data_IF_559671129295
#
_entry.id   IF_559671129295
#
_cell.length_a   1.000
_cell.length_b   1.000
_cell.length_c   1.000
_cell.angle_alpha   90.00
_cell.angle_beta   90.00
_cell.angle_gamma   90.00
#
_symmetry.space_group_name_H-M   'P 1'
#
loop_
_entity.id
_entity.type
_entity.pdbx_description
1 polymer ?
2 non-polymer ?
3 non-polymer ?
4 non-polymer ?
5 non-polymer ?
6 non-polymer ?
7 water ?
#
# COMPACT_ATOMS: atom_id res chain seq x y z
N UNK A 1 19.74 -5.96 0.36
CA UNK A 1 18.41 -6.50 0.49
C UNK A 1 17.89 -6.19 1.86
N UNK A 2 16.58 -6.25 2.02
CA UNK A 2 15.93 -6.00 3.29
C UNK A 2 15.20 -7.20 3.83
N UNK A 3 14.42 -7.00 4.89
CA UNK A 3 13.64 -8.03 5.56
C UNK A 3 12.42 -8.56 4.83
N UNK A 4 11.94 -9.73 5.22
CA UNK A 4 10.71 -10.28 4.72
C UNK A 4 9.84 -10.91 5.80
N UNK A 5 8.58 -11.08 5.55
CA UNK A 5 7.70 -11.74 6.45
C UNK A 5 8.13 -13.20 6.51
N UNK A 6 8.35 -13.72 7.69
CA UNK A 6 8.88 -15.06 7.72
C UNK A 6 7.74 -16.00 7.87
N UNK A 7 6.64 -15.68 7.20
CA UNK A 7 5.39 -16.39 7.15
C UNK A 7 4.54 -15.96 5.92
N UNK A 8 3.62 -16.78 5.43
CA UNK A 8 2.87 -16.44 4.24
C UNK A 8 1.46 -15.98 4.46
N UNK A 9 0.97 -16.12 5.68
CA UNK A 9 -0.34 -15.72 6.04
C UNK A 9 -0.20 -14.40 6.79
N UNK A 10 -0.74 -13.33 6.21
CA UNK A 10 -0.51 -11.97 6.69
C UNK A 10 -1.81 -11.20 6.92
N UNK A 11 -1.99 -10.67 8.12
CA UNK A 11 -3.21 -9.95 8.43
C UNK A 11 -3.05 -8.44 8.32
N UNK A 12 -4.15 -7.77 8.00
CA UNK A 12 -4.16 -6.32 8.05
C UNK A 12 -5.41 -5.78 8.72
N UNK A 13 -5.31 -4.53 9.18
CA UNK A 13 -6.41 -3.86 9.84
C UNK A 13 -6.37 -2.39 9.46
N UNK A 14 -7.53 -1.83 9.17
CA UNK A 14 -7.61 -0.39 8.91
C UNK A 14 -7.86 0.32 10.26
N UNK A 15 -6.85 1.07 10.73
CA UNK A 15 -6.91 1.82 12.00
C UNK A 15 -8.00 2.86 12.01
N UNK A 16 -8.18 3.51 10.87
CA UNK A 16 -9.06 4.66 10.75
C UNK A 16 -9.29 4.97 9.28
N UNK A 17 -10.34 5.76 9.00
CA UNK A 17 -10.80 6.01 7.63
C UNK A 17 -10.75 7.46 7.23
N UNK A 18 -10.25 7.71 6.03
CA UNK A 18 -10.28 9.07 5.52
C UNK A 18 -11.74 9.47 5.29
N UNK A 19 -12.08 10.72 5.63
CA UNK A 19 -13.42 11.23 5.32
C UNK A 19 -13.55 11.58 3.83
N UNK A 20 -12.45 11.49 3.07
CA UNK A 20 -12.48 11.80 1.64
C UNK A 20 -13.36 10.85 0.86
N UNK A 21 -13.44 9.60 1.33
CA UNK A 21 -14.12 8.53 0.60
C UNK A 21 -15.09 7.84 1.55
N UNK A 22 -16.07 7.12 1.00
CA UNK A 22 -16.92 6.36 1.90
C UNK A 22 -16.22 5.09 2.38
N UNK A 23 -16.62 4.63 3.55
CA UNK A 23 -15.97 3.52 4.23
C UNK A 23 -15.84 2.29 3.33
N UNK A 24 -16.91 2.01 2.59
CA UNK A 24 -16.94 0.85 1.71
C UNK A 24 -15.93 0.98 0.58
N UNK A 25 -15.74 2.18 0.08
CA UNK A 25 -14.82 2.45 -1.00
C UNK A 25 -13.36 2.37 -0.53
N UNK A 26 -13.11 2.74 0.70
CA UNK A 26 -11.81 2.53 1.31
C UNK A 26 -11.45 1.06 1.47
N UNK A 27 -12.31 0.30 2.10
CA UNK A 27 -12.11 -1.10 2.26
C UNK A 27 -11.84 -1.79 0.90
N UNK A 28 -12.59 -1.39 -0.09
CA UNK A 28 -12.44 -2.01 -1.38
C UNK A 28 -11.08 -1.71 -1.99
N UNK A 29 -10.74 -0.43 -2.02
CA UNK A 29 -9.44 -0.03 -2.58
C UNK A 29 -8.31 -0.82 -1.94
N UNK A 30 -8.34 -0.93 -0.61
CA UNK A 30 -7.31 -1.66 0.12
C UNK A 30 -7.37 -3.15 -0.19
N UNK A 31 -8.57 -3.69 -0.27
CA UNK A 31 -8.72 -5.11 -0.55
C UNK A 31 -8.15 -5.47 -1.92
N UNK A 32 -8.42 -4.63 -2.90
CA UNK A 32 -8.00 -4.88 -4.27
C UNK A 32 -6.48 -4.71 -4.39
N UNK A 33 -5.94 -3.78 -3.60
CA UNK A 33 -4.50 -3.58 -3.62
C UNK A 33 -3.75 -4.79 -3.07
N UNK A 34 -4.26 -5.37 -2.00
CA UNK A 34 -3.66 -6.59 -1.47
C UNK A 34 -3.76 -7.71 -2.49
N UNK A 35 -4.89 -7.76 -3.18
CA UNK A 35 -5.16 -8.82 -4.16
C UNK A 35 -4.15 -8.81 -5.30
N UNK A 36 -3.70 -7.61 -5.67
CA UNK A 36 -2.71 -7.47 -6.73
C UNK A 36 -1.47 -8.29 -6.39
N UNK A 37 -1.02 -8.19 -5.14
CA UNK A 37 0.20 -8.89 -4.74
C UNK A 37 -0.06 -10.36 -4.45
N UNK A 38 -1.24 -10.66 -3.94
CA UNK A 38 -1.70 -12.03 -3.72
C UNK A 38 -1.67 -12.81 -5.02
N UNK A 39 -2.04 -12.15 -6.11
CA UNK A 39 -2.23 -12.83 -7.39
C UNK A 39 -0.94 -13.39 -8.01
N UNK A 40 0.22 -12.90 -7.57
CA UNK A 40 1.51 -13.35 -8.14
C UNK A 40 2.45 -13.92 -7.10
N UNK A 41 1.91 -14.29 -5.93
CA UNK A 41 2.72 -14.86 -4.86
C UNK A 41 1.89 -15.92 -4.10
N UNK A 42 2.54 -16.66 -3.20
CA UNK A 42 1.81 -17.57 -2.29
C UNK A 42 1.19 -16.84 -1.10
N UNK A 43 1.32 -15.52 -1.02
CA UNK A 43 0.84 -14.82 0.16
C UNK A 43 -0.67 -14.78 0.23
N UNK A 44 -1.19 -14.96 1.45
CA UNK A 44 -2.62 -14.89 1.69
C UNK A 44 -2.89 -13.75 2.67
N UNK A 45 -3.76 -12.83 2.28
CA UNK A 45 -4.07 -11.67 3.13
C UNK A 45 -5.48 -11.73 3.73
N UNK A 46 -5.58 -11.42 5.01
CA UNK A 46 -6.86 -11.43 5.71
C UNK A 46 -7.07 -10.14 6.49
N UNK A 47 -8.23 -9.53 6.31
CA UNK A 47 -8.60 -8.30 7.04
C UNK A 47 -9.16 -8.66 8.37
N UNK A 48 -8.67 -8.02 9.43
CA UNK A 48 -9.30 -8.09 10.72
C UNK A 48 -9.80 -6.69 11.19
N UNK A 49 -10.82 -6.65 12.03
CA UNK A 49 -11.41 -5.39 12.42
C UNK A 49 -11.07 -4.95 13.85
N UNK A 50 -10.48 -5.84 14.60
CA UNK A 50 -9.95 -5.54 15.89
C UNK A 50 -8.82 -6.49 16.16
N UNK A 51 -7.95 -6.14 17.08
CA UNK A 51 -6.86 -7.00 17.39
C UNK A 51 -5.50 -6.70 16.78
N UNK A 52 -4.52 -7.51 17.10
CA UNK A 52 -3.20 -7.36 16.52
C UNK A 52 -3.14 -7.81 15.05
N UNK A 53 -2.86 -6.87 14.15
CA UNK A 53 -2.69 -7.21 12.74
C UNK A 53 -1.22 -7.00 12.36
N UNK A 54 -0.76 -7.70 11.33
CA UNK A 54 0.62 -7.55 10.87
C UNK A 54 0.83 -6.17 10.24
N UNK A 55 -0.05 -5.81 9.33
CA UNK A 55 0.00 -4.53 8.63
C UNK A 55 -1.13 -3.62 9.10
N UNK A 56 -0.76 -2.57 9.82
CA UNK A 56 -1.76 -1.58 10.22
C UNK A 56 -1.84 -0.48 9.16
N UNK A 57 -3.05 -0.22 8.66
CA UNK A 57 -3.29 0.85 7.70
C UNK A 57 -3.79 2.12 8.42
N UNK A 58 -3.09 3.23 8.23
CA UNK A 58 -3.39 4.44 8.97
C UNK A 58 -3.54 5.64 8.06
N UNK A 59 -4.54 6.49 8.32
CA UNK A 59 -4.55 7.82 7.73
C UNK A 59 -4.21 8.83 8.81
N UNK A 60 -3.28 9.72 8.53
CA UNK A 60 -2.85 10.73 9.50
C UNK A 60 -2.23 11.92 8.82
N UNK A 61 -2.01 12.99 9.56
CA UNK A 61 -1.39 14.17 8.95
C UNK A 61 -0.20 14.67 9.74
N UNK A 62 0.62 15.49 9.10
CA UNK A 62 1.78 16.07 9.74
C UNK A 62 2.63 15.06 10.51
N UNK A 63 3.12 15.48 11.66
CA UNK A 63 3.91 14.60 12.49
C UNK A 63 2.90 13.70 13.20
N UNK A 64 3.05 12.40 13.02
CA UNK A 64 2.01 11.47 13.45
C UNK A 64 2.59 10.26 14.16
N UNK A 65 3.71 10.45 14.85
CA UNK A 65 4.16 9.44 15.77
C UNK A 65 5.34 8.60 15.34
N UNK A 66 5.88 8.87 14.16
CA UNK A 66 7.07 8.14 13.69
C UNK A 66 8.10 9.17 13.26
N UNK A 67 9.20 8.75 12.65
CA UNK A 67 10.24 9.73 12.34
C UNK A 67 10.00 10.39 10.99
N UNK A 68 8.82 10.20 10.43
CA UNK A 68 8.59 10.55 9.03
C UNK A 68 7.33 11.36 8.84
N UNK A 69 7.38 12.62 9.26
CA UNK A 69 6.20 13.45 9.23
C UNK A 69 5.73 13.71 7.82
N UNK A 70 4.42 13.78 7.68
CA UNK A 70 3.82 14.21 6.42
C UNK A 70 3.92 15.71 6.32
N UNK A 71 3.59 16.24 5.15
CA UNK A 71 4.03 17.58 4.76
C UNK A 71 2.91 18.44 4.17
N UNK A 72 1.66 18.12 4.51
CA UNK A 72 0.51 18.86 3.99
C UNK A 72 0.15 18.46 2.58
N UNK A 73 -0.78 19.16 1.94
CA UNK A 73 -1.21 18.73 0.61
C UNK A 73 -0.07 18.84 -0.42
N UNK A 74 0.11 17.79 -1.22
CA UNK A 74 1.20 17.73 -2.19
C UNK A 74 2.44 17.08 -1.59
N UNK A 75 3.49 16.92 -2.37
CA UNK A 75 4.71 16.29 -1.88
C UNK A 75 4.50 14.84 -1.49
N UNK A 76 4.85 14.50 -0.26
CA UNK A 76 4.72 13.12 0.22
C UNK A 76 3.26 12.68 0.21
N UNK A 77 2.97 11.50 -0.32
CA UNK A 77 1.60 11.01 -0.33
C UNK A 77 1.35 9.98 0.76
N UNK A 78 2.35 9.14 1.01
CA UNK A 78 2.18 7.98 1.86
C UNK A 78 3.54 7.35 2.10
N UNK A 79 3.61 6.45 3.06
CA UNK A 79 4.83 5.69 3.26
C UNK A 79 4.52 4.43 4.04
N UNK A 80 5.45 3.48 4.03
CA UNK A 80 5.19 2.21 4.67
C UNK A 80 6.50 1.64 5.18
N UNK A 81 6.41 0.88 6.26
CA UNK A 81 7.57 0.25 6.89
C UNK A 81 7.74 -1.17 6.39
N UNK A 82 8.98 -1.58 6.19
CA UNK A 82 9.25 -2.94 5.76
C UNK A 82 8.84 -3.98 6.81
N UNK A 83 8.90 -5.25 6.43
CA UNK A 83 8.49 -6.37 7.30
C UNK A 83 9.22 -6.36 8.65
N UNK A 84 8.46 -6.61 9.72
CA UNK A 84 9.00 -6.59 11.06
C UNK A 84 7.86 -6.53 12.07
N UNK A 85 8.21 -6.57 13.34
CA UNK A 85 7.20 -6.50 14.38
C UNK A 85 6.84 -5.05 14.64
N UNK A 86 5.79 -4.82 15.42
CA UNK A 86 5.39 -3.48 15.79
C UNK A 86 5.03 -2.65 14.58
N UNK A 87 5.71 -1.53 14.37
CA UNK A 87 5.33 -0.66 13.25
C UNK A 87 5.75 -1.28 11.92
N UNK A 88 6.63 -2.28 11.96
CA UNK A 88 7.01 -2.98 10.75
C UNK A 88 5.79 -3.37 9.94
N UNK A 89 5.86 -3.18 8.62
CA UNK A 89 4.75 -3.49 7.73
C UNK A 89 3.69 -2.43 7.65
N UNK A 90 3.64 -1.52 8.62
CA UNK A 90 2.52 -0.58 8.65
C UNK A 90 2.57 0.41 7.49
N UNK A 91 1.38 0.79 7.00
CA UNK A 91 1.27 1.68 5.86
C UNK A 91 0.48 2.93 6.27
N UNK A 92 1.10 4.08 6.09
CA UNK A 92 0.51 5.37 6.48
C UNK A 92 0.17 6.23 5.26
N UNK A 93 -1.01 6.83 5.25
CA UNK A 93 -1.42 7.67 4.14
C UNK A 93 -1.70 9.10 4.63
N UNK A 94 -1.20 10.10 3.89
CA UNK A 94 -1.23 11.48 4.34
C UNK A 94 -2.66 12.01 4.14
N UNK A 95 -3.35 12.29 5.25
CA UNK A 95 -4.74 12.76 5.18
C UNK A 95 -4.85 14.11 4.51
N UNK A 96 -3.74 14.84 4.41
CA UNK A 96 -3.80 16.14 3.73
C UNK A 96 -3.94 16.01 2.21
N UNK A 97 -3.74 14.81 1.68
CA UNK A 97 -4.06 14.53 0.29
C UNK A 97 -5.55 14.28 0.16
N UNK A 98 -6.08 14.43 -1.05
CA UNK A 98 -7.47 14.10 -1.28
C UNK A 98 -7.60 12.74 -1.94
N UNK A 99 -7.98 11.74 -1.16
CA UNK A 99 -8.05 10.36 -1.64
C UNK A 99 -9.31 10.08 -2.44
N UNK A 100 -9.17 9.38 -3.55
CA UNK A 100 -10.29 9.08 -4.43
C UNK A 100 -10.33 7.67 -5.00
N UNK A 101 -11.49 7.33 -5.53
CA UNK A 101 -11.70 6.07 -6.18
C UNK A 101 -11.34 6.14 -7.64
N UNK A 102 -10.88 7.25 -8.15
CA UNK A 102 -10.68 7.43 -9.55
C UNK A 102 -9.49 8.31 -9.80
N UNK A 103 -9.52 9.06 -10.88
CA UNK A 103 -8.39 9.91 -11.28
C UNK A 103 -8.38 11.27 -10.61
N UNK A 104 -9.44 11.61 -9.90
CA UNK A 104 -9.47 12.85 -9.15
C UNK A 104 -8.52 12.71 -7.98
N UNK A 105 -7.93 13.82 -7.56
CA UNK A 105 -7.05 13.80 -6.39
C UNK A 105 -5.96 12.74 -6.48
N UNK A 106 -5.78 12.01 -5.40
CA UNK A 106 -4.79 10.93 -5.38
C UNK A 106 -5.52 9.58 -5.24
N UNK A 107 -5.34 8.69 -6.22
CA UNK A 107 -6.02 7.39 -6.20
C UNK A 107 -5.52 6.49 -5.06
N UNK A 108 -6.43 6.09 -4.18
CA UNK A 108 -6.04 5.28 -3.01
C UNK A 108 -5.59 3.88 -3.41
N UNK A 109 -6.31 3.24 -4.33
CA UNK A 109 -5.95 1.89 -4.78
C UNK A 109 -4.51 1.79 -5.29
N UNK A 110 -4.15 2.64 -6.25
CA UNK A 110 -2.80 2.62 -6.83
C UNK A 110 -1.76 2.92 -5.78
N UNK A 111 -2.03 3.93 -4.95
CA UNK A 111 -1.13 4.26 -3.84
C UNK A 111 -0.96 3.09 -2.87
N UNK A 112 -2.06 2.41 -2.52
CA UNK A 112 -1.97 1.23 -1.67
C UNK A 112 -1.18 0.09 -2.30
N UNK A 113 -1.30 -0.10 -3.61
CA UNK A 113 -0.51 -1.13 -4.27
C UNK A 113 0.97 -0.85 -4.04
N UNK A 114 1.36 0.39 -4.29
CA UNK A 114 2.74 0.81 -4.08
C UNK A 114 3.18 0.62 -2.63
N UNK A 115 2.40 1.12 -1.68
CA UNK A 115 2.79 1.04 -0.27
C UNK A 115 2.85 -0.41 0.27
N UNK A 116 1.89 -1.24 -0.14
CA UNK A 116 1.92 -2.63 0.27
C UNK A 116 3.17 -3.33 -0.26
N UNK A 117 3.58 -2.97 -1.48
CA UNK A 117 4.86 -3.43 -2.01
C UNK A 117 5.95 -3.21 -0.96
N UNK A 118 6.03 -1.99 -0.43
CA UNK A 118 7.00 -1.69 0.64
C UNK A 118 6.75 -2.51 1.91
N UNK A 119 5.48 -2.63 2.29
CA UNK A 119 5.11 -3.38 3.47
C UNK A 119 5.59 -4.82 3.35
N UNK A 120 5.66 -5.30 2.11
CA UNK A 120 6.08 -6.66 1.84
C UNK A 120 7.60 -6.78 1.70
N UNK A 121 8.30 -5.66 1.62
CA UNK A 121 9.76 -5.65 1.59
C UNK A 121 10.40 -5.17 0.30
N UNK A 122 9.61 -4.69 -0.65
CA UNK A 122 10.16 -4.18 -1.89
C UNK A 122 10.72 -2.77 -1.73
N UNK A 123 11.74 -2.48 -2.52
CA UNK A 123 12.22 -1.12 -2.64
C UNK A 123 11.71 -0.58 -3.95
N UNK A 124 12.35 0.47 -4.45
CA UNK A 124 11.88 1.11 -5.67
C UNK A 124 12.43 0.48 -6.94
N UNK A 125 11.69 0.70 -8.02
CA UNK A 125 12.09 0.25 -9.34
C UNK A 125 12.63 1.44 -10.11
N UNK A 126 13.59 1.18 -10.99
CA UNK A 126 14.11 2.21 -11.87
C UNK A 126 13.28 2.24 -13.15
N UNK A 127 12.34 1.32 -13.25
CA UNK A 127 11.47 1.17 -14.42
C UNK A 127 10.18 2.00 -14.30
N UNK A 128 10.05 3.03 -15.14
CA UNK A 128 8.92 3.97 -15.14
C UNK A 128 7.57 3.28 -15.32
N UNK A 129 7.58 2.05 -15.83
CA UNK A 129 6.34 1.30 -16.04
C UNK A 129 5.97 0.41 -14.84
N UNK A 130 6.84 0.37 -13.84
CA UNK A 130 6.61 -0.49 -12.67
C UNK A 130 5.85 0.28 -11.60
N UNK A 131 4.94 -0.39 -10.90
CA UNK A 131 4.19 0.32 -9.86
C UNK A 131 5.12 0.73 -8.70
N UNK A 132 6.27 0.08 -8.56
CA UNK A 132 7.21 0.48 -7.54
C UNK A 132 8.15 1.61 -7.96
N UNK A 133 7.90 2.20 -9.12
CA UNK A 133 8.63 3.39 -9.53
C UNK A 133 8.24 4.50 -8.53
N UNK A 134 9.20 5.37 -8.17
CA UNK A 134 9.06 6.20 -6.97
C UNK A 134 8.04 7.34 -6.96
N UNK A 135 7.30 7.56 -8.04
CA UNK A 135 6.33 8.66 -8.02
C UNK A 135 4.96 8.29 -8.58
N UNK A 136 3.95 8.93 -8.00
CA UNK A 136 2.58 8.68 -8.35
C UNK A 136 2.23 9.15 -9.75
N UNK A 137 1.36 8.40 -10.36
CA UNK A 137 0.71 8.78 -11.58
C UNK A 137 -0.50 7.91 -11.79
N UNK A 138 -1.61 8.50 -12.22
CA UNK A 138 -2.80 7.75 -12.47
C UNK A 138 -2.71 6.92 -13.71
N UNK A 139 -3.13 5.68 -13.60
CA UNK A 139 -3.38 4.82 -14.71
C UNK A 139 -4.70 4.15 -14.49
N UNK A 140 -5.33 3.85 -15.60
CA UNK A 140 -6.62 3.26 -15.64
C UNK A 140 -6.69 2.08 -14.74
N UNK A 141 -7.54 2.18 -13.73
CA UNK A 141 -7.55 1.20 -12.70
C UNK A 141 -8.21 -0.09 -13.08
N UNK A 142 -9.02 -0.06 -14.10
CA UNK A 142 -9.66 -1.26 -14.49
C UNK A 142 -8.68 -2.12 -15.27
N UNK A 143 -7.74 -1.49 -15.97
CA UNK A 143 -6.79 -2.20 -16.80
C UNK A 143 -5.39 -2.40 -16.13
N UNK A 144 -5.28 -1.97 -14.90
CA UNK A 144 -4.00 -1.99 -14.20
C UNK A 144 -3.43 -3.41 -14.03
N UNK A 145 -2.14 -3.55 -14.31
CA UNK A 145 -1.44 -4.80 -14.08
C UNK A 145 -0.03 -4.50 -13.59
N UNK A 146 0.50 -5.40 -12.75
CA UNK A 146 1.88 -5.27 -12.29
C UNK A 146 2.77 -5.41 -13.51
N UNK A 147 3.91 -4.74 -13.49
CA UNK A 147 4.90 -4.91 -14.56
C UNK A 147 5.72 -6.16 -14.30
N UNK A 148 6.45 -6.65 -15.30
CA UNK A 148 7.27 -7.84 -15.10
C UNK A 148 8.32 -7.58 -14.04
N UNK A 149 8.77 -6.33 -13.91
CA UNK A 149 9.76 -6.00 -12.89
C UNK A 149 9.20 -6.13 -11.46
N UNK A 150 7.96 -5.70 -11.27
CA UNK A 150 7.29 -5.80 -9.98
C UNK A 150 7.15 -7.27 -9.58
N UNK A 151 6.74 -8.08 -10.55
CA UNK A 151 6.55 -9.50 -10.32
C UNK A 151 7.89 -10.19 -10.01
N UNK A 152 8.92 -9.84 -10.76
CA UNK A 152 10.27 -10.34 -10.45
C UNK A 152 10.68 -9.97 -9.03
N UNK A 153 10.48 -8.71 -8.67
CA UNK A 153 10.88 -8.24 -7.36
C UNK A 153 10.22 -9.00 -6.23
N UNK A 154 8.89 -9.12 -6.29
CA UNK A 154 8.16 -9.75 -5.21
C UNK A 154 8.44 -11.26 -5.17
N UNK A 155 8.62 -11.89 -6.33
CA UNK A 155 8.88 -13.34 -6.31
C UNK A 155 10.28 -13.65 -5.81
N UNK A 156 11.18 -12.67 -5.87
CA UNK A 156 12.53 -12.86 -5.33
C UNK A 156 12.47 -12.88 -3.79
N UNK A 157 11.40 -12.33 -3.24
CA UNK A 157 11.23 -12.31 -1.78
C UNK A 157 10.38 -13.49 -1.25
N UNK A 158 9.40 -13.93 -2.04
CA UNK A 158 8.47 -14.96 -1.59
C UNK A 158 8.23 -15.99 -2.67
N UNK A 159 8.51 -17.26 -2.36
CA UNK A 159 8.33 -18.31 -3.35
C UNK A 159 7.51 -19.47 -2.85
X LIG B 1 7.82 4.07 -2.52
X LIG C 1 4.09 7.44 9.23
X LIG D 1 2.99 -3.99 12.00
X LIG E 1 -7.97 14.15 2.92
X LIG F 1 1.62 15.47 1.44
X LIG G 1 5.02 9.80 -0.97
X LIG G 1 0.72 4.84 -7.92
X LIG G 1 5.72 9.12 -1.74
X LIG G 1 5.14 8.68 -3.11
X LIG G 1 4.63 7.24 -2.94
X LIG G 1 4.89 6.23 -5.20
X LIG G 1 2.14 6.01 -5.46
X LIG G 1 2.99 5.56 -6.48
X LIG G 1 4.37 5.68 -6.36
X LIG G 1 2.36 4.99 -7.75
X LIG G 1 2.98 4.57 -8.93
X LIG G 1 2.05 4.12 -9.88
X LIG G 1 2.43 3.61 -11.23
X LIG G 1 3.66 3.99 -11.74
X LIG G 1 4.04 3.52 -13.00
X LIG G 1 3.20 2.69 -13.70
X LIG G 1 1.97 2.30 -13.17
X LIG G 1 1.59 2.77 -11.92
X LIG G 1 4.04 6.64 -4.20
X LIG G 1 2.65 6.55 -4.32
X LIG G 1 0.71 4.20 -9.49
X LIG G 1 7.02 8.69 -1.38
X LIG G 1 7.54 9.06 -0.09
X LIG G 1 8.40 10.28 -0.05
X LIG G 1 8.90 10.65 1.05
X LIG G 1 8.29 7.84 0.31
X LIG G 1 7.42 6.65 0.57
X LIG G 1 7.29 5.73 -0.67
X LIG G 1 8.26 5.79 -1.40
X LIG G 1 6.31 5.08 -0.83
X LIG G 1 8.64 10.98 -1.24
X LIG G 1 9.53 12.22 -1.23
X LIG G 1 8.80 13.34 -1.79
X LIG G 1 7.86 13.14 -2.64
X LIG G 1 10.84 12.03 -2.00
X LIG G 1 11.35 10.77 -2.12
X LIG G 1 12.40 10.42 -1.02
X LIG G 1 12.00 9.67 0.00
X LIG G 1 13.55 10.89 -1.06
X LIG G 1 9.15 14.72 -1.38
X LIG H 1 -10.67 -3.25 -8.67
X LIG H 1 -10.41 -2.26 -7.78
X LIG H 1 -9.56 -1.38 -8.35
X LIG H 1 -9.27 -1.82 -9.59
X LIG H 1 -9.97 -3.00 -9.80
X LIG I 1 9.82 6.16 4.27
X LIG I 1 10.23 7.49 4.42
X LIG I 1 9.74 5.48 5.64
X LIG I 1 8.70 4.54 5.63
X LIG I 1 11.05 4.76 5.91
X LIG I 1 10.92 4.00 7.09
#
# INVERSE_FOLDING_TARGET
MGPVWRKHYITYRINNYTPDMNREDVDYAIRKAFQVWSNVTPLKFSKINTGMADILVVFARGAHGDDHAFDGKGGILAHAFGPGSGIGGDAHFDEDEFWTTHSGGTNLFLTAVHEIGHSLGLGHSSDPKAVMFPTYKYVDINTFRLSADDIRGIQSLYG
ZN ZN
ZN ZN
CA CA
CA CA
CA CA
EEG O2 S7 C11 C12 C13 C14 C15 C16 C17 C18 C19 C20 C21 C22 C23 C24 C25 C26 C27 C28 C29 N2 C7 C6 O1 C8 C9 C10 O4E O4 N1 C2 C1 O9 C3 C4 C5 O8E O8 N9
IMD N1 C2 N3 C4 C5
GOL C1 O1 C2 O2 C3 O3
#
